data_IF_979212465870
#
_entry.id   IF_979212465870
#
_cell.length_a   1.000
_cell.length_b   1.000
_cell.length_c   1.000
_cell.angle_alpha   90.00
_cell.angle_beta   90.00
_cell.angle_gamma   90.00
#
_symmetry.space_group_name_H-M   'P 1'
#
loop_
_entity.id
_entity.type
_entity.pdbx_description
1 polymer ?
#
# COMPACT_ATOMS: atom_id res chain seq x y z
N UNK A 1 -0.66 93.58 53.76
CA UNK A 1 1.00 93.93 53.67
C UNK A 1 1.92 93.10 52.84
N UNK A 2 2.12 93.34 51.49
CA UNK A 2 2.68 92.74 51.27
C UNK A 2 2.51 91.87 50.43
N UNK A 3 1.85 91.56 48.76
CA UNK A 3 2.74 92.14 47.22
C UNK A 3 4.01 91.89 47.47
N UNK A 4 4.19 90.76 46.31
CA UNK A 4 4.84 91.32 45.34
C UNK A 4 5.03 90.04 44.48
N UNK A 5 5.33 90.11 43.18
CA UNK A 5 5.35 89.74 42.12
C UNK A 5 6.69 89.41 41.68
N UNK A 6 7.10 88.37 40.93
CA UNK A 6 7.24 88.08 39.57
C UNK A 6 8.37 87.11 39.22
N UNK A 7 8.38 86.91 37.85
CA UNK A 7 9.41 86.06 37.01
C UNK A 7 9.72 84.82 37.21
N UNK A 8 9.95 83.89 36.30
CA UNK A 8 10.33 84.00 35.19
C UNK A 8 11.51 83.30 34.71
N UNK A 9 11.03 81.34 33.70
CA UNK A 9 12.55 80.35 34.00
C UNK A 9 11.88 79.77 32.57
N UNK A 10 12.02 80.17 31.55
CA UNK A 10 11.81 78.96 30.15
C UNK A 10 12.27 77.43 30.31
N UNK A 11 11.77 76.82 30.32
CA UNK A 11 12.24 75.42 30.49
C UNK A 11 11.51 74.77 28.61
N UNK A 12 12.64 74.69 27.80
CA UNK A 12 12.34 73.51 26.44
C UNK A 12 12.09 72.32 27.24
N UNK A 13 10.63 71.69 26.91
CA UNK A 13 10.41 70.11 26.95
C UNK A 13 10.78 70.07 25.27
N UNK A 14 11.97 68.60 25.09
CA UNK A 14 11.78 68.27 24.08
C UNK A 14 10.50 66.92 24.06
N UNK A 15 10.11 67.29 22.45
CA UNK A 15 8.94 66.60 22.11
C UNK A 15 9.71 65.13 21.75
N UNK A 16 9.09 64.43 22.15
CA UNK A 16 9.78 62.89 22.10
C UNK A 16 8.61 62.67 21.28
N UNK A 17 9.24 62.10 19.60
CA UNK A 17 7.86 61.70 18.74
C UNK A 17 8.25 59.99 19.26
N UNK A 18 7.18 59.18 19.92
CA UNK A 18 7.29 57.86 19.59
C UNK A 18 6.60 57.79 18.31
N UNK A 19 7.49 57.35 17.09
CA UNK A 19 7.02 56.47 16.08
C UNK A 19 7.04 54.84 16.60
N UNK A 20 5.53 54.97 16.34
CA UNK A 20 4.84 53.83 16.36
C UNK A 20 5.42 52.93 15.41
N UNK A 21 6.47 52.39 14.56
CA UNK A 21 6.17 51.32 14.00
C UNK A 21 5.03 50.15 13.74
N UNK A 22 4.24 50.19 13.56
CA UNK A 22 2.92 49.40 13.40
C UNK A 22 3.85 48.24 12.31
N UNK A 23 4.55 47.11 13.11
CA UNK A 23 4.65 46.17 11.96
C UNK A 23 3.76 45.73 11.50
N UNK A 24 2.98 46.19 10.14
CA UNK A 24 2.09 44.52 9.62
C UNK A 24 2.81 43.22 9.76
N UNK A 25 2.28 42.23 10.77
CA UNK A 25 1.97 41.25 10.42
C UNK A 25 1.56 41.24 9.47
N UNK A 26 1.90 40.59 7.90
CA UNK A 26 1.35 39.87 7.20
C UNK A 26 0.74 38.55 7.55
N UNK A 27 -0.66 38.29 8.03
CA UNK A 27 -0.97 37.05 8.64
C UNK A 27 -0.81 36.08 7.20
N UNK A 28 0.36 35.92 7.04
CA UNK A 28 0.10 34.36 5.61
C UNK A 28 -1.06 34.07 5.46
N UNK A 29 -2.39 34.42 4.49
CA UNK A 29 -3.20 33.54 4.00
C UNK A 29 -2.30 32.13 3.87
N UNK A 30 -2.94 31.39 4.03
CA UNK A 30 -2.41 29.85 3.68
C UNK A 30 -3.33 29.72 2.36
N UNK A 31 -2.68 29.50 1.29
CA UNK A 31 -3.56 29.69 -0.12
C UNK A 31 -4.58 28.43 0.17
N UNK A 32 -5.64 28.22 0.26
CA UNK A 32 -5.89 26.83 0.16
C UNK A 32 -6.12 26.27 -1.16
N UNK A 33 -6.25 24.63 -0.69
CA UNK A 33 -6.09 23.86 -1.86
C UNK A 33 -7.11 23.82 -3.09
N UNK A 34 -5.90 23.59 -4.90
CA UNK A 34 -7.06 24.10 -5.71
C UNK A 34 -7.14 22.62 -6.16
N UNK A 35 -9.26 22.89 -6.61
CA UNK A 35 -9.81 21.55 -6.95
C UNK A 35 -9.30 21.55 -8.00
N UNK A 36 -8.42 20.27 -8.81
CA UNK A 36 -8.44 20.53 -10.33
C UNK A 36 -9.77 19.46 -10.87
N UNK A 37 -9.80 18.81 -10.25
CA UNK A 37 -11.15 17.94 -10.57
C UNK A 37 -12.36 17.32 -9.42
N UNK A 38 -13.29 17.71 -9.64
CA UNK A 38 -14.48 17.20 -8.49
C UNK A 38 -14.92 15.30 -8.40
N UNK A 39 -14.83 15.38 -6.94
CA UNK A 39 -15.36 14.01 -7.04
C UNK A 39 -16.92 13.73 -7.31
N UNK A 40 -17.42 14.49 -8.34
CA UNK A 40 -18.47 14.62 -8.22
C UNK A 40 -19.31 13.01 -9.04
N UNK A 41 -18.17 12.53 -9.64
CA UNK A 41 -18.10 11.43 -10.19
C UNK A 41 -17.24 11.01 -10.80
N UNK A 42 -16.62 9.66 -10.67
CA UNK A 42 -15.36 8.96 -11.07
C UNK A 42 -15.41 9.22 -13.00
N UNK A 43 -14.37 9.61 -13.38
CA UNK A 43 -14.11 9.33 -14.53
C UNK A 43 -13.26 8.08 -14.95
N UNK A 44 -13.63 7.47 -15.56
CA UNK A 44 -13.34 5.97 -16.59
C UNK A 44 -12.34 6.49 -17.49
N UNK A 45 -11.05 5.94 -17.41
CA UNK A 45 -9.98 6.26 -18.29
C UNK A 45 -9.65 4.35 -18.70
N UNK A 46 -9.24 4.35 -20.16
CA UNK A 46 -9.14 3.19 -20.65
C UNK A 46 -7.23 3.23 -21.30
N UNK A 47 -6.37 2.28 -20.53
CA UNK A 47 -5.29 2.56 -21.32
C UNK A 47 -5.29 0.89 -22.51
N UNK A 48 -4.65 0.63 -23.90
CA UNK A 48 -4.39 0.22 -24.56
C UNK A 48 -5.75 -1.16 -25.19
N UNK A 49 -5.79 -1.59 -25.87
CA UNK A 49 -6.78 -2.57 -26.60
C UNK A 49 -7.40 -2.04 -27.75
N UNK A 50 -7.55 -0.95 -27.95
CA UNK A 50 -8.19 0.26 -29.33
C UNK A 50 -10.17 -0.03 -28.92
N UNK A 51 -10.48 0.68 -30.19
CA UNK A 51 -12.16 1.51 -30.12
C UNK A 51 -12.38 -0.20 -29.37
N UNK A 52 -12.35 -1.17 -29.85
CA UNK A 52 -13.11 -2.46 -29.44
C UNK A 52 -13.04 -3.36 -28.56
N UNK A 53 -11.86 -2.99 -27.89
CA UNK A 53 -11.60 -4.11 -26.45
C UNK A 53 -13.15 -3.86 -25.53
N UNK A 54 -13.20 -4.97 -25.25
CA UNK A 54 -14.34 -5.04 -24.24
C UNK A 54 -13.81 -4.70 -22.45
N UNK A 55 -14.49 -3.83 -21.88
CA UNK A 55 -14.49 -3.85 -20.28
C UNK A 55 -13.76 -5.26 -19.38
N UNK A 56 -13.11 -4.64 -19.06
CA UNK A 56 -12.25 -5.62 -17.62
C UNK A 56 -13.34 -6.48 -17.32
N UNK A 57 -14.11 -5.59 -16.36
CA UNK A 57 -15.66 -5.96 -15.90
C UNK A 57 -16.64 -5.36 -16.45
N UNK A 58 -17.81 -5.82 -15.64
CA UNK A 58 -19.39 -5.67 -16.51
C UNK A 58 -19.57 -3.98 -16.01
N UNK A 59 -19.21 -3.75 -14.60
CA UNK A 59 -19.30 -2.35 -14.16
C UNK A 59 -18.78 -1.16 -14.85
N UNK A 60 -17.62 -1.60 -15.63
CA UNK A 60 -17.18 -0.21 -16.88
C UNK A 60 -18.44 -0.01 -17.77
N UNK A 61 -19.17 -1.36 -18.26
CA UNK A 61 -19.72 -1.31 -19.48
C UNK A 61 -20.50 0.05 -19.35
N UNK A 62 -21.15 0.51 -18.43
CA UNK A 62 -21.88 1.71 -18.73
C UNK A 62 -21.52 3.23 -18.90
N UNK A 63 -19.86 2.93 -18.70
CA UNK A 63 -19.65 3.93 -18.78
C UNK A 63 -18.08 4.44 -20.38
N UNK A 64 -18.21 5.73 -20.65
CA UNK A 64 -17.47 6.11 -21.90
C UNK A 64 -15.56 6.10 -21.23
N UNK A 65 -15.16 5.18 -21.51
CA UNK A 65 -13.71 5.62 -21.25
C UNK A 65 -13.42 6.73 -22.07
N UNK A 66 -12.38 7.21 -21.62
CA UNK A 66 -10.98 8.27 -22.31
C UNK A 66 -9.52 7.65 -21.82
N UNK A 67 -9.12 7.80 -23.18
CA UNK A 67 -7.67 7.68 -23.03
C UNK A 67 -6.45 8.18 -22.08
N UNK A 68 -6.95 9.32 -21.97
CA UNK A 68 -6.21 10.20 -21.24
C UNK A 68 -7.01 11.50 -20.37
N UNK A 69 -7.23 11.60 -19.12
CA UNK A 69 -6.98 12.91 -18.96
C UNK A 69 -6.22 13.79 -18.68
N UNK A 70 -6.38 14.77 -18.92
CA UNK A 70 -5.82 16.10 -19.71
C UNK A 70 -6.39 17.34 -19.34
N UNK A 71 -6.07 18.03 -17.74
CA UNK A 71 -7.19 18.84 -17.24
C UNK A 71 -6.16 20.37 -16.98
N UNK A 72 -6.86 21.55 -17.44
CA UNK A 72 -6.16 22.76 -17.02
C UNK A 72 -6.38 23.33 -15.91
N UNK A 73 -5.84 23.97 -15.38
CA UNK A 73 -6.49 24.43 -13.97
C UNK A 73 -5.57 25.96 -13.80
N UNK A 74 -5.89 26.91 -12.60
CA UNK A 74 -5.26 28.30 -12.47
C UNK A 74 -4.67 28.09 -11.33
N UNK A 75 -3.66 28.49 -10.70
CA UNK A 75 -2.57 28.69 -9.54
C UNK A 75 -2.45 29.96 -9.37
N UNK A 76 -2.18 29.79 -7.92
CA UNK A 76 -2.28 31.38 -7.34
C UNK A 76 -1.10 31.15 -6.94
N UNK A 77 -0.42 30.21 -6.92
CA UNK A 77 0.93 29.74 -6.25
C UNK A 77 1.85 28.77 -7.00
N UNK A 78 2.84 28.79 -6.88
CA UNK A 78 4.32 28.39 -7.64
C UNK A 78 4.59 26.82 -7.33
N UNK A 79 4.39 26.73 -5.70
CA UNK A 79 4.90 25.73 -5.15
C UNK A 79 4.06 24.98 -4.38
N UNK A 80 3.93 23.61 -4.37
CA UNK A 80 2.68 22.37 -3.63
C UNK A 80 3.67 21.87 -2.45
N UNK A 81 3.10 21.31 -1.87
CA UNK A 81 3.47 19.88 -1.07
C UNK A 81 3.07 18.70 -1.89
N UNK A 82 1.70 18.79 -2.36
CA UNK A 82 1.49 17.30 -2.67
C UNK A 82 0.39 17.55 -3.68
N UNK A 83 0.23 16.50 -4.57
CA UNK A 83 -1.11 16.04 -5.20
C UNK A 83 -1.94 15.18 -4.63
N UNK A 84 -3.31 14.88 -4.41
CA UNK A 84 -4.16 14.62 -3.94
C UNK A 84 -4.80 13.86 -5.07
N UNK A 85 -4.63 12.33 -5.12
CA UNK A 85 -5.96 11.55 -6.38
C UNK A 85 -6.90 10.84 -5.47
N UNK A 86 -7.82 10.69 -5.79
CA UNK A 86 -8.67 9.23 -5.50
C UNK A 86 -8.53 8.36 -7.13
N UNK A 87 -7.87 7.24 -6.44
CA UNK A 87 -8.43 6.17 -7.55
C UNK A 87 -8.57 4.78 -7.35
N UNK A 88 -9.17 4.12 -8.31
CA UNK A 88 -9.98 3.02 -8.40
C UNK A 88 -9.05 1.65 -9.62
N UNK A 89 -9.02 0.36 -8.93
CA UNK A 89 -8.59 -0.48 -10.18
C UNK A 89 -7.24 -0.28 -10.93
N UNK A 90 -6.31 0.47 -10.25
CA UNK A 90 -5.37 0.72 -11.24
C UNK A 90 -4.14 -0.82 -10.96
N UNK A 91 -4.27 -1.52 -12.55
CA UNK A 91 -3.51 -2.36 -12.19
C UNK A 91 -1.89 -2.28 -13.47
N UNK A 92 -1.96 -1.59 -13.79
CA UNK A 92 -1.07 -1.14 -15.12
C UNK A 92 -0.26 0.32 -14.36
N UNK A 93 0.73 0.35 -15.37
CA UNK A 93 1.60 1.96 -14.64
C UNK A 93 1.31 3.19 -15.16
N UNK A 94 0.01 3.72 -14.53
CA UNK A 94 -0.81 5.08 -14.86
C UNK A 94 0.74 6.19 -14.77
N UNK A 95 0.89 7.04 -16.02
CA UNK A 95 1.86 7.88 -15.72
C UNK A 95 1.36 9.06 -15.28
N UNK A 96 1.94 10.01 -14.04
CA UNK A 96 1.15 11.48 -14.25
C UNK A 96 2.05 12.56 -14.42
N UNK A 97 1.93 13.37 -14.98
CA UNK A 97 2.44 14.90 -15.07
C UNK A 97 1.96 15.94 -14.60
N UNK A 98 2.74 16.79 -14.24
CA UNK A 98 2.03 18.22 -13.97
C UNK A 98 2.82 19.42 -14.92
N UNK A 99 2.53 19.58 -15.63
CA UNK A 99 2.78 20.49 -17.09
C UNK A 99 3.76 19.91 -17.60
N UNK A 100 5.24 20.05 -17.81
CA UNK A 100 6.31 19.45 -18.36
C UNK A 100 7.10 18.32 -17.12
N UNK A 101 6.74 18.16 -15.87
CA UNK A 101 7.43 17.39 -14.84
C UNK A 101 7.07 16.47 -14.64
N UNK A 102 7.12 15.33 -14.96
CA UNK A 102 6.87 13.46 -14.69
C UNK A 102 6.63 13.76 -12.62
N UNK A 103 5.65 13.40 -12.23
CA UNK A 103 5.40 12.88 -10.71
C UNK A 103 5.32 11.21 -10.90
N UNK A 104 5.65 10.73 -9.54
CA UNK A 104 5.48 9.34 -9.14
C UNK A 104 4.39 8.56 -10.07
N UNK A 105 3.76 7.60 -11.01
CA UNK A 105 3.16 6.75 -11.11
C UNK A 105 1.85 6.99 -10.50
N UNK A 106 0.89 6.50 -10.56
CA UNK A 106 -0.62 5.86 -9.83
C UNK A 106 0.51 4.41 -8.96
N UNK A 107 -0.20 4.45 -7.77
CA UNK A 107 0.49 2.95 -7.68
C UNK A 107 -0.38 1.54 -7.55
N UNK A 108 -0.30 0.61 -8.05
CA UNK A 108 -0.83 -0.16 -8.51
C UNK A 108 -1.68 -0.68 -7.85
N UNK A 109 -2.62 -0.87 -7.30
CA UNK A 109 -3.46 -1.28 -6.30
C UNK A 109 -5.30 -0.58 -6.73
N UNK A 110 -5.73 -2.37 -6.71
CA UNK A 110 -7.15 -1.86 -7.29
C UNK A 110 -8.17 -1.04 -6.21
N UNK A 111 -7.66 -1.33 -4.93
CA UNK A 111 -8.60 -0.96 -4.06
C UNK A 111 -9.34 0.29 -4.32
N UNK A 112 -10.12 0.69 -3.57
CA UNK A 112 -10.14 2.11 -3.56
C UNK A 112 -9.34 3.10 -2.61
N UNK A 113 -8.46 4.10 -3.22
CA UNK A 113 -8.00 4.60 -2.65
C UNK A 113 -7.54 6.02 -2.67
N UNK A 114 -7.38 6.91 -1.82
CA UNK A 114 -6.91 8.22 -1.24
C UNK A 114 -5.95 8.51 -1.61
N UNK A 115 -4.98 8.49 -2.60
CA UNK A 115 -3.10 8.74 -2.55
C UNK A 115 -2.58 10.21 -2.45
N UNK A 116 -1.28 10.53 -2.37
CA UNK A 116 -0.64 11.58 -2.32
C UNK A 116 0.45 11.13 -2.56
N UNK A 117 0.80 11.78 -3.85
CA UNK A 117 1.91 12.02 -4.63
C UNK A 117 2.66 13.48 -4.57
N UNK A 118 3.92 12.70 -4.10
CA UNK A 118 4.59 14.32 -3.74
C UNK A 118 4.63 15.22 -5.13
N UNK A 119 4.82 16.66 -5.08
CA UNK A 119 5.22 17.61 -6.34
C UNK A 119 6.49 18.08 -6.12
N UNK A 120 7.40 17.95 -7.07
CA UNK A 120 8.58 18.28 -7.02
C UNK A 120 8.91 20.08 -7.05
N UNK A 121 9.72 20.75 -6.31
CA UNK A 121 10.18 22.03 -6.62
C UNK A 121 10.06 22.66 -8.19
N UNK A 122 9.16 23.53 -8.45
CA UNK A 122 8.99 24.12 -10.25
C UNK A 122 8.42 23.46 -10.74
N UNK A 123 7.74 22.62 -10.21
CA UNK A 123 6.79 21.82 -11.09
C UNK A 123 5.18 22.25 -11.02
N UNK A 124 5.29 23.25 -10.68
CA UNK A 124 4.17 24.46 -10.42
C UNK A 124 4.56 25.73 -10.88
N UNK A 125 3.85 26.55 -11.92
CA UNK A 125 3.79 28.02 -12.20
C UNK A 125 2.46 28.54 -11.72
N UNK A 126 2.51 29.95 -11.54
CA UNK A 126 1.54 30.83 -11.34
C UNK A 126 0.78 31.23 -12.47
N UNK A 127 -0.51 31.22 -12.40
CA UNK A 127 -1.53 30.77 -13.43
C UNK A 127 -1.83 29.86 -14.40
N UNK A 128 -1.97 29.22 -15.70
CA UNK A 128 -2.68 28.29 -16.24
C UNK A 128 -1.28 27.15 -15.91
N UNK A 129 -2.00 26.00 -15.30
CA UNK A 129 -1.17 25.00 -15.51
C UNK A 129 -2.14 23.66 -16.20
N UNK A 130 -1.40 22.51 -16.23
CA UNK A 130 -1.78 21.31 -16.94
C UNK A 130 -1.69 19.98 -16.28
N UNK A 131 -2.56 19.41 -15.75
CA UNK A 131 -2.24 17.72 -15.41
C UNK A 131 -2.83 17.14 -16.26
N UNK A 132 -1.76 16.27 -16.41
CA UNK A 132 -2.33 14.69 -17.35
C UNK A 132 -1.65 12.87 -16.82
N UNK A 133 -2.75 12.51 -16.83
CA UNK A 133 -2.69 10.70 -16.68
C UNK A 133 -3.15 10.43 -17.43
N UNK A 134 -2.30 9.24 -17.57
CA UNK A 134 -1.66 8.75 -19.45
C UNK A 134 -1.32 7.33 -18.91
N UNK A 135 -2.61 6.22 -19.32
CA UNK A 135 -2.03 4.63 -19.60
C UNK A 135 -0.79 4.49 -20.22
N UNK A 136 -0.16 2.94 -20.58
CA UNK A 136 0.39 2.49 -21.21
C UNK A 136 -0.04 1.86 -22.82
N UNK A 137 0.31 2.15 -23.39
CA UNK A 137 -0.17 2.05 -24.80
C UNK A 137 -0.43 0.73 -25.35
N UNK A 138 0.58 -0.56 -24.41
CA UNK A 138 0.54 -1.60 -25.07
C UNK A 138 0.47 -2.78 -24.00
N UNK A 139 -0.62 -2.09 -22.81
CA UNK A 139 -1.13 -3.07 -21.79
C UNK A 139 -3.07 -2.68 -21.29
N UNK A 140 -3.77 -3.75 -21.93
CA UNK A 140 -4.75 -2.92 -21.19
C UNK A 140 -5.26 -2.70 -19.50
N UNK A 141 -5.87 -1.82 -19.24
CA UNK A 141 -6.47 -1.04 -17.41
C UNK A 141 -7.86 -0.43 -17.94
N UNK A 142 -8.74 -0.91 -16.97
CA UNK A 142 -9.70 0.01 -16.67
C UNK A 142 -9.41 0.89 -15.29
N UNK A 143 -9.46 2.21 -15.36
CA UNK A 143 -9.63 2.82 -14.06
C UNK A 143 -10.50 3.49 -13.80
N UNK A 144 -10.68 4.14 -12.75
CA UNK A 144 -11.43 5.29 -12.08
C UNK A 144 -11.13 6.02 -11.70
N UNK A 145 -11.02 7.64 -11.55
CA UNK A 145 -10.53 8.74 -11.15
C UNK A 145 -11.54 9.82 -10.39
N UNK A 146 -11.02 9.93 -9.28
CA UNK A 146 -12.52 10.28 -8.37
C UNK A 146 -11.65 12.28 -8.26
N UNK A 147 -11.76 12.63 -7.20
CA UNK A 147 -11.35 14.00 -6.72
C UNK A 147 -10.02 14.17 -6.67
N UNK A 148 -9.37 15.41 -7.37
CA UNK A 148 -8.11 15.48 -7.51
C UNK A 148 -7.66 17.15 -6.68
N UNK A 149 -6.79 17.18 -6.09
CA UNK A 149 -7.03 17.99 -5.59
C UNK A 149 -5.05 18.74 -4.74
N UNK A 150 -4.30 19.68 -4.95
CA UNK A 150 -3.11 20.28 -5.42
C UNK A 150 -3.26 21.21 -4.11
N UNK A 151 -2.27 20.72 -2.82
CA UNK A 151 -2.21 21.25 -1.90
C UNK A 151 -1.05 22.06 -1.61
N UNK A 152 -0.84 23.25 -1.60
CA UNK A 152 0.23 24.52 -1.68
C UNK A 152 1.11 24.49 -0.39
N UNK A 153 2.26 24.25 -0.56
CA UNK A 153 2.86 24.04 0.43
C UNK A 153 3.03 25.21 1.82
N UNK A 154 3.09 24.34 2.71
CA UNK A 154 2.13 24.95 4.57
C UNK A 154 3.49 24.86 5.39
N UNK A 155 3.72 25.69 6.62
CA UNK A 155 4.53 24.91 7.52
C UNK A 155 4.19 23.95 8.13
N UNK A 156 2.65 23.40 8.06
CA UNK A 156 2.03 21.81 8.60
C UNK A 156 1.90 21.21 7.25
N UNK A 157 2.47 20.34 6.77
CA UNK A 157 2.10 19.77 5.76
C UNK A 157 0.81 19.09 5.67
N UNK A 158 0.17 18.70 4.25
CA UNK A 158 -1.61 18.35 4.40
C UNK A 158 -1.50 17.09 5.17
N UNK A 159 -0.88 15.92 4.95
CA UNK A 159 -1.05 14.39 5.35
C UNK A 159 -0.50 14.55 6.98
N UNK A 160 0.08 15.48 7.87
CA UNK A 160 0.44 15.93 9.01
C UNK A 160 -0.24 16.31 9.57
N UNK A 161 -1.62 16.88 9.11
CA UNK A 161 -2.28 18.12 9.74
C UNK A 161 -2.89 17.66 11.58
N UNK A 162 -3.15 16.27 11.69
CA UNK A 162 -3.79 15.45 12.90
C UNK A 162 -2.28 14.15 12.91
N UNK A 163 -2.50 13.86 14.39
CA UNK A 163 -2.23 12.57 14.46
C UNK A 163 -2.84 11.95 15.61
N UNK A 164 -2.66 10.22 14.60
CA UNK A 164 -3.67 9.04 15.94
C UNK A 164 -2.30 7.77 16.48
N UNK A 165 -2.61 7.76 17.26
CA UNK A 165 -1.99 6.32 18.24
C UNK A 165 -3.01 5.74 18.33
N UNK A 166 -2.71 4.23 17.76
CA UNK A 166 -3.58 3.67 18.13
C UNK A 166 -3.09 1.63 18.80
N UNK A 167 -3.22 1.42 19.77
CA UNK A 167 -2.72 0.47 20.48
C UNK A 167 -3.82 -0.81 20.30
N UNK A 168 -3.57 -1.93 19.95
CA UNK A 168 -4.08 -2.97 19.67
C UNK A 168 -3.85 -4.08 20.53
N UNK A 169 -5.26 -4.24 21.65
CA UNK A 169 -4.49 -5.47 22.64
C UNK A 169 -5.87 -6.79 22.19
N UNK A 170 -5.17 -8.07 22.48
CA UNK A 170 -5.92 -9.32 22.66
C UNK A 170 -6.79 -8.86 23.68
N UNK A 171 -8.14 -9.29 23.51
CA UNK A 171 -9.36 -9.26 24.83
C UNK A 171 -8.99 -10.09 25.50
N UNK A 172 -8.55 -11.76 25.70
CA UNK A 172 -8.16 -12.89 26.31
C UNK A 172 -6.87 -12.26 27.12
N UNK A 173 -5.99 -12.50 26.50
CA UNK A 173 -4.55 -12.28 27.39
C UNK A 173 -4.36 -10.59 27.95
N UNK A 174 -4.89 -9.46 27.47
CA UNK A 174 -4.72 -7.82 27.61
C UNK A 174 -3.53 -7.82 27.36
N UNK A 175 -2.75 -8.51 26.62
CA UNK A 175 -1.17 -8.02 26.14
C UNK A 175 -1.85 -7.77 24.60
N UNK A 176 -0.58 -6.81 24.46
CA UNK A 176 -0.68 -6.13 22.49
C UNK A 176 -0.13 -6.93 21.59
N UNK A 177 -1.14 -7.22 20.58
CA UNK A 177 -1.11 -8.20 19.91
C UNK A 177 -0.83 -7.73 18.26
N UNK A 178 0.52 -8.59 17.47
CA UNK A 178 0.78 -7.76 15.98
C UNK A 178 -1.31 -7.67 15.59
N UNK A 179 -1.70 -6.43 14.76
CA UNK A 179 -2.20 -6.64 14.26
C UNK A 179 -2.43 -5.96 12.48
N UNK A 180 -3.48 -5.33 11.88
CA UNK A 180 -3.62 -4.66 10.43
C UNK A 180 -4.53 -3.70 10.74
N UNK A 181 -4.15 -2.61 10.38
CA UNK A 181 -4.95 -1.38 11.02
C UNK A 181 -5.25 -0.78 9.05
N UNK A 182 -6.59 -0.64 9.06
CA UNK A 182 -7.12 -0.10 7.82
C UNK A 182 -7.73 1.31 8.31
N UNK A 183 -7.29 2.19 7.72
CA UNK A 183 -8.01 3.35 7.44
C UNK A 183 -9.00 4.13 6.56
N UNK A 184 -10.43 4.00 5.93
CA UNK A 184 -11.12 4.55 5.28
C UNK A 184 -11.15 6.27 6.12
N UNK A 185 -11.85 7.10 5.22
CA UNK A 185 -12.19 8.26 4.50
C UNK A 185 -13.84 8.36 5.24
N UNK A 186 -14.42 9.25 5.04
CA UNK A 186 -15.43 9.70 4.92
C UNK A 186 -16.15 8.64 3.84
N UNK A 187 -15.74 8.64 2.60
CA UNK A 187 -16.32 8.26 1.67
C UNK A 187 -16.45 6.28 0.89
N UNK A 188 -15.23 6.16 2.16
CA UNK A 188 -14.86 4.41 2.72
C UNK A 188 -13.88 4.17 1.69
N UNK A 189 -13.46 5.32 1.11
CA UNK A 189 -11.76 4.68 0.33
C UNK A 189 -10.39 4.89 1.54
N UNK A 190 -9.40 4.09 1.09
CA UNK A 190 -8.45 3.76 1.74
C UNK A 190 -7.67 5.31 1.74
N UNK A 191 -7.40 5.86 2.92
CA UNK A 191 -6.58 6.74 3.06
C UNK A 191 -5.10 6.64 3.12
N UNK A 192 -4.33 7.09 2.42
CA UNK A 192 -2.93 7.65 2.55
C UNK A 192 -2.34 8.39 4.24
N UNK A 193 -1.96 7.80 4.75
CA UNK A 193 -1.21 8.41 5.93
C UNK A 193 0.37 8.99 5.81
N UNK A 194 1.11 9.43 6.72
CA UNK A 194 2.06 9.72 7.00
C UNK A 194 2.99 9.00 8.42
N UNK A 195 3.56 8.38 8.01
CA UNK A 195 3.99 7.69 9.02
C UNK A 195 5.57 7.39 9.12
N UNK A 196 5.95 7.73 10.73
CA UNK A 196 7.60 7.71 10.96
C UNK A 196 8.33 6.65 11.21
N UNK A 197 9.70 6.66 10.42
CA UNK A 197 10.06 5.11 10.37
C UNK A 197 10.61 4.35 10.95
N UNK A 198 9.42 3.41 11.40
CA UNK A 198 9.71 2.53 12.43
C UNK A 198 9.86 0.71 11.91
N UNK A 199 10.66 0.19 12.31
CA UNK A 199 10.68 -1.27 11.86
C UNK A 199 9.66 -2.39 12.62
N UNK A 200 8.59 -1.91 12.75
CA UNK A 200 7.95 -2.90 12.85
C UNK A 200 6.68 -2.45 12.14
N UNK A 201 6.70 -1.41 11.84
CA UNK A 201 5.21 -1.19 10.52
C UNK A 201 5.88 -1.19 9.47
N UNK A 202 4.62 -1.91 8.44
CA UNK A 202 4.70 -1.73 7.17
C UNK A 202 3.53 -1.25 6.87
N UNK A 203 3.83 -0.51 5.69
CA UNK A 203 2.93 0.80 5.35
C UNK A 203 1.96 0.89 4.15
N UNK A 204 0.82 1.09 3.75
CA UNK A 204 0.56 1.15 2.23
C UNK A 204 -0.68 2.47 2.65
N UNK A 205 -0.71 3.00 1.65
CA UNK A 205 -2.28 3.34 1.56
C UNK A 205 -3.54 3.31 2.05
N UNK A 206 -3.52 4.44 2.98
CA UNK A 206 -4.75 3.40 3.74
C UNK A 206 -4.82 2.39 5.01
N UNK A 207 -3.55 1.27 4.64
CA UNK A 207 -3.35 0.34 5.63
C UNK A 207 -2.27 0.14 6.53
N UNK A 208 -1.92 -0.39 7.76
CA UNK A 208 -0.28 -0.26 8.76
C UNK A 208 -0.63 -1.66 9.23
N UNK A 209 -0.01 -2.79 8.88
CA UNK A 209 0.74 -3.90 9.88
C UNK A 209 1.50 -3.31 10.69
N UNK A 210 1.13 -3.32 11.84
CA UNK A 210 1.81 -3.45 13.38
C UNK A 210 2.25 -4.48 14.20
N UNK A 211 3.49 -4.82 13.79
CA UNK A 211 3.75 -5.97 14.44
C UNK A 211 3.92 -6.37 16.03
N UNK A 212 3.89 -4.97 16.84
CA UNK A 212 3.41 -5.06 18.32
C UNK A 212 1.89 -4.45 18.85
N UNK A 213 1.45 -4.12 17.41
CA UNK A 213 -0.10 -3.72 18.19
C UNK A 213 -0.13 -2.07 18.25
N UNK A 214 0.70 -1.05 18.33
CA UNK A 214 1.33 -0.37 18.05
C UNK A 214 1.40 0.33 16.77
N UNK A 215 0.57 1.72 16.69
CA UNK A 215 0.81 2.14 15.08
C UNK A 215 0.76 4.22 15.75
N UNK A 216 1.84 4.66 15.48
CA UNK A 216 1.37 6.34 15.50
C UNK A 216 1.82 6.93 14.42
N UNK A 217 0.94 7.88 13.29
CA UNK A 217 1.02 8.34 12.06
C UNK A 217 -0.06 9.27 12.27
N UNK A 218 0.63 10.56 10.73
CA UNK A 218 -0.41 11.33 10.71
C UNK A 218 -0.98 11.24 9.75
N UNK A 219 -2.34 11.75 9.59
CA UNK A 219 -3.23 12.22 8.40
C UNK A 219 -4.14 13.51 8.46
N UNK A 220 -4.35 14.08 7.37
CA UNK A 220 -5.34 15.01 6.98
C UNK A 220 -6.67 15.39 8.43
N UNK A 221 -6.87 16.75 8.18
CA UNK A 221 -8.00 16.86 9.29
C UNK A 221 -9.13 16.15 8.25
N UNK A 222 -10.25 15.46 9.25
CA UNK A 222 -11.50 14.51 8.28
C UNK A 222 -12.31 13.90 9.43
N UNK A 223 -13.13 13.34 8.71
CA UNK A 223 -13.86 12.10 9.40
C UNK A 223 -13.11 10.43 9.05
N UNK A 224 -12.91 9.62 9.92
CA UNK A 224 -12.37 8.80 9.23
C UNK A 224 -13.11 6.67 10.33
N UNK A 225 -13.00 6.23 9.58
CA UNK A 225 -13.19 4.72 9.81
C UNK A 225 -12.29 4.12 10.38
N UNK A 226 -11.52 3.57 11.51
CA UNK A 226 -10.46 2.91 11.79
C UNK A 226 -10.79 1.03 12.17
N UNK A 227 -10.79 0.68 11.34
CA UNK A 227 -10.19 -1.16 12.10
C UNK A 227 -9.00 -1.18 12.35
N UNK A 228 -9.16 -2.40 13.18
CA UNK A 228 -8.08 -3.48 13.65
C UNK A 228 -8.41 -5.11 13.31
N UNK A 229 -7.82 -5.84 12.85
CA UNK A 229 -7.59 -6.99 12.49
C UNK A 229 -6.89 -7.90 12.67
N UNK A 230 -6.69 -9.58 12.72
CA UNK A 230 -5.56 -10.27 12.38
C UNK A 230 -5.64 -11.28 12.09
N UNK A 231 -6.03 -11.16 10.51
CA UNK A 231 -6.62 -12.49 9.77
C UNK A 231 -8.09 -13.13 10.07
N UNK A 232 -8.48 -13.90 9.40
CA UNK A 232 -9.87 -14.46 9.24
C UNK A 232 -10.54 -14.81 10.48
N UNK A 233 -9.25 -14.78 11.62
CA UNK A 233 -10.18 -16.00 12.86
C UNK A 233 -9.91 -15.08 14.15
N UNK A 234 -10.13 -13.90 13.67
CA UNK A 234 -10.10 -12.89 15.23
C UNK A 234 -10.93 -11.94 14.28
N UNK A 235 -11.76 -11.52 15.79
CA UNK A 235 -13.00 -10.29 15.62
C UNK A 235 -12.21 -9.13 14.76
N UNK A 236 -12.76 -8.58 13.74
CA UNK A 236 -13.01 -6.83 13.53
C UNK A 236 -13.00 -6.00 14.30
N UNK A 237 -12.47 -5.08 15.12
CA UNK A 237 -12.64 -4.19 15.93
C UNK A 237 -12.67 -2.77 15.36
N UNK A 238 -13.59 -2.20 15.29
CA UNK A 238 -14.11 -1.02 14.47
C UNK A 238 -14.01 0.66 15.66
N UNK A 239 -13.43 1.48 15.31
CA UNK A 239 -13.97 3.08 15.71
C UNK A 239 -13.83 3.97 14.87
N UNK A 240 -14.49 5.26 14.84
CA UNK A 240 -14.87 6.15 13.73
C UNK A 240 -14.41 7.43 15.03
N UNK A 241 -13.15 8.34 14.24
CA UNK A 241 -13.34 9.49 14.96
C UNK A 241 -13.18 10.92 13.48
N UNK A 242 -13.24 12.50 14.47
CA UNK A 242 -13.29 12.84 13.74
C UNK A 242 -12.28 14.20 14.14
N UNK A 243 -11.66 14.08 13.33
CA UNK A 243 -10.48 15.16 13.64
C UNK A 243 -10.02 16.79 13.22
N UNK A 244 -9.65 17.62 13.81
CA UNK A 244 -9.79 18.50 13.63
C UNK A 244 -8.23 19.35 13.19
N UNK A 245 -7.98 19.76 12.29
CA UNK A 245 -6.15 20.53 12.22
C UNK A 245 -5.33 20.44 13.31
N UNK A 246 -4.69 20.27 14.08
CA UNK A 246 -4.04 19.98 15.52
C UNK A 246 -4.22 19.58 16.45
N UNK A 247 -5.37 18.50 15.85
CA UNK A 247 -5.45 17.24 17.32
C UNK A 247 -4.53 16.12 17.03
N UNK A 248 -4.01 15.49 18.27
CA UNK A 248 -3.63 14.46 18.69
C UNK A 248 -4.40 13.24 19.37
N UNK A 249 -5.02 12.78 18.90
CA UNK A 249 -5.28 11.46 19.45
C UNK A 249 -4.93 10.29 19.79
N UNK A 250 -5.57 9.46 20.99
CA UNK A 250 -5.15 7.76 20.90
C UNK A 250 -6.18 7.00 21.18
N UNK A 251 -6.39 5.84 20.41
CA UNK A 251 -7.43 5.05 20.36
C UNK A 251 -6.59 3.21 21.28
N UNK A 252 -7.70 2.88 21.67
CA UNK A 252 -7.38 1.63 22.93
C UNK A 252 -8.29 0.67 21.74
N UNK A 253 -7.83 -0.29 20.41
CA UNK A 253 -8.73 -1.23 20.45
C UNK A 253 -8.86 -2.65 20.60
N UNK A 254 -9.25 -3.51 21.08
CA UNK A 254 -9.17 -4.72 21.02
C UNK A 254 -9.64 -6.10 20.43
N UNK A 255 -9.25 -6.66 19.57
CA UNK A 255 -9.58 -7.60 19.29
C UNK A 255 -9.67 -9.14 19.86
N UNK A 256 -10.68 -10.51 19.93
CA UNK A 256 -10.11 -11.67 20.23
C UNK A 256 -10.46 -12.63 18.89
N UNK A 257 -9.57 -13.71 19.20
CA UNK A 257 -9.88 -14.91 18.06
C UNK A 257 -11.08 -15.74 18.56
N UNK A 258 -11.89 -15.75 17.65
CA UNK A 258 -13.28 -16.04 17.58
C UNK A 258 -13.71 -17.57 16.67
N UNK A 259 -12.92 -17.94 16.04
CA UNK A 259 -12.27 -19.02 15.49
C UNK A 259 -11.64 -20.33 16.57
N UNK A 260 -12.29 -21.16 17.22
CA UNK A 260 -11.25 -21.80 16.91
C UNK A 260 -10.71 -23.17 15.95
N UNK A 261 -9.54 -22.93 16.48
CA UNK A 261 -8.41 -23.50 15.19
C UNK A 261 -7.24 -24.85 15.73
N UNK A 262 -8.10 -25.29 16.91
CA UNK A 262 -8.17 -26.39 17.44
C UNK A 262 -7.46 -27.65 16.74
N UNK A 263 -5.94 -27.95 16.73
CA UNK A 263 -5.70 -29.40 15.27
C UNK A 263 -5.51 -28.45 13.97
N UNK A 264 -5.40 -27.45 13.76
CA UNK A 264 -5.58 -26.66 12.66
C UNK A 264 -4.21 -25.41 12.68
N UNK A 265 -3.63 -24.93 11.40
CA UNK A 265 -2.45 -24.15 11.96
C UNK A 265 -3.17 -23.46 10.39
N UNK A 266 -3.09 -21.53 10.77
CA UNK A 266 -2.80 -20.60 9.58
C UNK A 266 -1.81 -20.84 8.65
N UNK A 267 -2.07 -21.04 7.20
CA UNK A 267 -0.79 -21.16 6.47
C UNK A 267 -1.00 -20.76 5.05
N UNK A 268 0.21 -19.75 5.06
CA UNK A 268 0.76 -19.24 3.95
C UNK A 268 1.48 -19.94 3.19
N UNK A 269 1.69 -20.90 2.17
CA UNK A 269 2.53 -21.48 1.60
C UNK A 269 3.06 -21.33 0.24
N UNK A 270 3.02 -20.01 0.04
CA UNK A 270 3.41 -19.08 -1.18
C UNK A 270 3.82 -17.58 -1.24
N UNK A 271 4.86 -17.63 -0.32
CA UNK A 271 4.97 -16.26 0.02
C UNK A 271 6.34 -15.37 -0.45
N UNK A 272 6.48 -14.49 -1.38
CA UNK A 272 7.74 -13.74 -2.28
C UNK A 272 8.02 -12.42 -0.90
N UNK A 273 9.54 -12.18 -1.30
CA UNK A 273 9.57 -10.62 -1.09
C UNK A 273 9.80 -10.16 -2.62
N UNK A 274 10.35 -8.76 -2.49
CA UNK A 274 10.73 -7.98 -3.50
C UNK A 274 12.49 -8.01 -3.21
N UNK A 275 12.92 -8.66 -2.06
CA UNK A 275 14.24 -8.59 -1.63
C UNK A 275 14.91 -9.55 -2.51
N UNK A 276 14.13 -11.33 -2.87
CA UNK A 276 14.88 -11.87 -3.07
C UNK A 276 13.92 -12.80 -4.36
N UNK A 277 13.08 -12.25 -4.37
CA UNK A 277 12.34 -12.49 -6.35
C UNK A 277 12.31 -11.29 -6.92
N UNK A 278 12.26 -10.13 -7.17
CA UNK A 278 12.27 -8.80 -7.51
C UNK A 278 11.20 -8.92 -7.91
N UNK A 279 9.82 -8.99 -7.36
CA UNK A 279 8.71 -8.66 -7.85
C UNK A 279 8.03 -8.18 -6.03
N UNK A 280 6.38 -8.23 -6.17
CA UNK A 280 6.12 -7.44 -5.03
C UNK A 280 6.30 -6.11 -4.60
N UNK A 281 6.04 -5.85 -3.08
CA UNK A 281 5.98 -4.08 -2.81
C UNK A 281 6.78 -4.51 -1.55
N UNK A 282 7.50 -5.97 -0.53
CA UNK A 282 7.87 -5.86 0.85
C UNK A 282 9.17 -6.20 0.73
N UNK A 283 10.00 -5.36 1.57
CA UNK A 283 10.97 -6.12 2.05
C UNK A 283 11.18 -7.51 2.81
N UNK A 284 11.77 -8.38 3.23
CA UNK A 284 11.69 -9.40 4.11
C UNK A 284 11.27 -8.72 5.72
N UNK A 285 12.24 -7.82 6.10
CA UNK A 285 11.21 -7.00 7.65
C UNK A 285 9.75 -6.89 7.20
N UNK A 286 9.52 -6.09 6.34
CA UNK A 286 8.23 -5.92 6.20
C UNK A 286 7.19 -6.69 6.20
N UNK A 287 8.10 -8.29 5.21
CA UNK A 287 6.60 -9.45 5.30
C UNK A 287 6.85 -10.16 6.99
N UNK A 288 7.64 -10.11 7.74
CA UNK A 288 7.69 -10.80 8.85
C UNK A 288 6.49 -9.92 9.78
N UNK A 289 6.39 -8.72 9.58
CA UNK A 289 5.53 -7.84 10.11
C UNK A 289 3.88 -8.34 9.76
N UNK A 290 3.86 -8.20 8.42
CA UNK A 290 2.36 -8.56 7.44
C UNK A 290 2.07 -9.96 8.08
N UNK A 291 3.09 -11.15 7.94
CA UNK A 291 2.45 -12.41 8.41
C UNK A 291 1.86 -11.89 9.95
N UNK A 292 2.90 -11.54 10.82
CA UNK A 292 2.57 -11.63 12.38
C UNK A 292 1.45 -10.56 12.62
N UNK A 293 0.91 -9.76 11.38
CA UNK A 293 -0.27 -8.94 11.53
C UNK A 293 -1.22 -9.38 10.96
N UNK A 294 -1.59 -10.33 9.85
CA UNK A 294 -2.57 -10.96 9.40
C UNK A 294 -2.86 -12.77 10.23
N UNK A 295 -1.82 -12.53 11.20
CA UNK A 295 -2.49 -13.68 12.05
C UNK A 295 -1.83 -15.10 11.10
N UNK A 296 -1.17 -15.54 10.06
CA UNK A 296 -0.37 -16.02 10.02
C UNK A 296 0.60 -17.16 10.47
N UNK A 297 0.39 -18.20 10.73
CA UNK A 297 0.96 -19.19 11.80
C UNK A 297 2.09 -19.78 11.47
N UNK A 298 2.23 -20.09 10.13
CA UNK A 298 3.13 -20.79 9.61
C UNK A 298 3.43 -20.52 7.86
N UNK A 299 4.29 -20.11 7.47
CA UNK A 299 4.70 -19.13 6.69
C UNK A 299 5.99 -19.72 5.77
N UNK A 300 5.67 -20.30 4.58
CA UNK A 300 6.54 -20.90 3.56
C UNK A 300 7.54 -19.74 2.83
N UNK A 301 8.70 -19.78 2.90
CA UNK A 301 9.74 -18.91 2.03
C UNK A 301 9.88 -19.33 1.19
N UNK A 302 8.64 -19.47 0.04
CA UNK A 302 8.58 -19.49 -1.46
C UNK A 302 9.60 -18.96 -2.46
N UNK A 303 10.69 -17.78 -1.91
CA UNK A 303 11.65 -17.28 -3.40
C UNK A 303 11.80 -17.80 -4.39
N UNK A 304 11.41 -17.30 -5.32
CA UNK A 304 11.74 -17.95 -6.66
C UNK A 304 13.31 -18.37 -6.92
N UNK A 305 13.25 -19.72 -6.85
CA UNK A 305 14.54 -20.74 -7.65
C UNK A 305 15.23 -20.38 -6.10
N UNK A 306 14.77 -20.27 -5.00
CA UNK A 306 16.41 -19.74 -3.69
C UNK A 306 15.40 -20.24 -2.74
N UNK A 307 16.35 -20.59 -1.59
CA UNK A 307 15.75 -21.31 -0.30
C UNK A 307 16.41 -20.25 0.56
N UNK A 308 15.35 -19.53 1.08
CA UNK A 308 15.69 -17.62 1.94
C UNK A 308 15.34 -18.51 3.58
N UNK A 309 15.77 -18.07 4.41
CA UNK A 309 15.43 -18.54 5.31
C UNK A 309 14.82 -17.10 6.50
N UNK A 310 13.41 -17.05 6.59
CA UNK A 310 12.78 -15.65 7.13
C UNK A 310 13.43 -15.72 8.65
N UNK A 311 14.12 -16.77 9.52
CA UNK A 311 13.88 -17.09 10.92
C UNK A 311 14.66 -15.39 11.73
N UNK A 312 16.16 -15.68 10.49
CA UNK A 312 17.08 -14.46 11.24
C UNK A 312 15.99 -12.91 11.66
N UNK A 313 15.33 -12.61 10.40
CA UNK A 313 14.42 -11.47 10.29
C UNK A 313 13.82 -11.21 10.99
N UNK A 314 12.88 -12.60 11.76
CA UNK A 314 12.18 -12.43 12.47
C UNK A 314 12.39 -12.40 13.71
N UNK A 315 13.17 -13.34 14.29
CA UNK A 315 14.29 -13.02 15.56
C UNK A 315 14.09 -11.65 15.91
N UNK A 316 15.29 -10.98 14.67
CA UNK A 316 15.47 -9.82 15.02
C UNK A 316 14.37 -8.48 15.17
N UNK A 317 12.97 -8.91 14.53
CA UNK A 317 12.13 -7.97 14.76
C UNK A 317 11.30 -8.23 16.12
N UNK A 318 11.61 -9.54 16.67
CA UNK A 318 11.33 -10.28 17.96
C UNK A 318 9.94 -10.92 17.65
N UNK A 319 9.50 -11.52 16.20
CA UNK A 319 8.55 -12.10 15.74
C UNK A 319 8.01 -13.32 15.78
N UNK A 320 9.10 -13.97 15.94
CA UNK A 320 9.32 -15.58 16.01
C UNK A 320 8.06 -16.15 17.03
N UNK A 321 7.43 -15.66 18.11
CA UNK A 321 7.11 -16.01 18.92
C UNK A 321 5.69 -16.10 18.28
N UNK A 322 5.30 -15.58 17.22
CA UNK A 322 3.52 -15.21 16.36
C UNK A 322 3.75 -16.00 15.32
N UNK A 323 4.98 -16.64 14.41
CA UNK A 323 4.48 -17.48 13.66
C UNK A 323 5.69 -18.70 13.59
N UNK A 324 5.99 -19.41 13.03
CA UNK A 324 6.90 -20.44 11.91
C UNK A 324 7.36 -20.51 11.11
N UNK A 325 8.73 -19.64 10.53
CA UNK A 325 9.22 -19.62 8.98
C UNK A 325 9.66 -21.00 8.68
N UNK A 326 9.34 -21.23 7.87
CA UNK A 326 9.80 -22.88 6.96
C UNK A 326 10.37 -22.19 5.67
N UNK A 327 11.36 -22.80 5.53
CA UNK A 327 12.27 -22.41 3.78
C UNK A 327 11.56 -23.64 2.77
N UNK A 328 11.07 -22.77 2.16
CA UNK A 328 10.89 -23.79 0.72
C UNK A 328 11.54 -22.92 -0.21
N UNK A 329 11.38 -23.44 -1.62
CA UNK A 329 11.70 -22.41 -2.78
C UNK A 329 10.62 -22.94 -3.84
N UNK A 330 10.19 -21.81 -4.49
CA UNK A 330 9.51 -21.88 -5.62
C UNK A 330 10.01 -22.28 -7.12
N UNK A 331 10.42 -23.46 -7.34
CA UNK A 331 10.63 -24.20 -8.59
C UNK A 331 9.83 -23.58 -9.49
N UNK A 332 10.57 -22.59 -10.21
CA UNK A 332 10.44 -21.70 -11.43
C UNK A 332 10.59 -22.13 -12.66
N UNK A 333 9.58 -22.93 -13.37
CA UNK A 333 9.94 -23.81 -14.64
C UNK A 333 9.78 -22.86 -15.91
N UNK A 334 9.91 -23.14 -17.09
CA UNK A 334 8.71 -22.73 -18.00
C UNK A 334 7.41 -23.44 -18.42
N UNK A 335 7.52 -24.75 -17.27
CA UNK A 335 6.41 -25.48 -17.54
C UNK A 335 5.35 -25.97 -17.25
N UNK A 336 5.48 -25.00 -15.73
CA UNK A 336 4.93 -24.98 -14.53
C UNK A 336 5.38 -24.64 -13.35
N UNK A 337 5.10 -24.26 -12.37
CA UNK A 337 5.64 -23.51 -10.80
C UNK A 337 4.98 -24.32 -9.81
N UNK A 338 6.63 -24.66 -8.87
CA UNK A 338 6.24 -25.73 -7.76
C UNK A 338 6.81 -25.18 -6.44
N UNK A 339 5.60 -24.74 -5.27
CA UNK A 339 6.46 -25.00 -4.22
C UNK A 339 7.08 -26.25 -3.46
N UNK A 340 8.33 -26.41 -3.25
CA UNK A 340 8.67 -27.44 -2.51
C UNK A 340 9.32 -27.17 -0.73
N UNK A 341 8.70 -27.93 0.25
CA UNK A 341 9.06 -27.68 1.61
C UNK A 341 9.33 -29.03 2.71
N UNK A 342 9.54 -28.99 3.15
CA UNK A 342 10.79 -27.85 4.14
C UNK A 342 12.09 -28.22 2.99
N UNK A 343 12.66 -27.57 2.95
CA UNK A 343 14.01 -27.40 2.26
C UNK A 343 15.33 -27.05 3.36
N UNK A 344 16.85 -27.39 3.05
CA UNK A 344 17.78 -26.76 4.14
C UNK A 344 17.98 -25.34 3.11
N UNK A 345 18.78 -24.12 4.32
CA UNK A 345 19.38 -22.97 3.42
C UNK A 345 20.19 -23.50 2.95
N UNK A 346 20.88 -24.40 2.46
CA UNK A 346 21.85 -24.30 1.52
C UNK A 346 22.08 -25.21 0.58
N UNK A 347 22.79 -24.94 -0.70
CA UNK A 347 22.54 -26.23 -1.94
C UNK A 347 22.51 -27.55 -1.37
N UNK A 348 22.31 -28.39 -2.11
CA UNK A 348 21.89 -28.62 -3.93
C UNK A 348 20.52 -27.67 -3.91
N UNK A 349 19.96 -26.78 -4.68
CA UNK A 349 18.57 -26.46 -4.88
C UNK A 349 17.92 -27.67 -6.25
N UNK A 350 16.82 -27.35 -6.31
CA UNK A 350 16.09 -27.92 -7.10
C UNK A 350 16.68 -27.43 -8.76
N UNK A 351 16.76 -27.69 -9.65
CA UNK A 351 17.16 -27.40 -11.25
C UNK A 351 16.08 -27.05 -11.71
N UNK A 352 15.55 -25.77 -11.93
CA UNK A 352 14.84 -25.19 -12.29
C UNK A 352 14.47 -25.29 -13.94
N UNK A 353 15.65 -25.70 -14.40
CA UNK A 353 15.77 -25.63 -16.11
C UNK A 353 15.20 -26.61 -16.73
N UNK A 354 15.04 -28.00 -15.88
CA UNK A 354 14.02 -29.36 -16.79
C UNK A 354 12.64 -28.32 -17.29
N UNK A 355 12.16 -28.95 -18.22
CA UNK A 355 11.20 -28.49 -19.22
C UNK A 355 10.09 -29.76 -19.59
N UNK A 356 10.57 -31.24 -18.86
CA UNK A 356 9.90 -32.24 -19.14
C UNK A 356 9.32 -33.11 -17.57
N UNK A 357 8.09 -33.13 -17.69
CA UNK A 357 7.60 -33.21 -15.62
C UNK A 357 8.08 -35.04 -15.23
N UNK A 358 8.59 -35.58 -15.97
CA UNK A 358 8.70 -36.93 -15.55
C UNK A 358 10.46 -36.74 -14.80
N UNK A 359 11.08 -35.83 -15.65
CA UNK A 359 12.63 -35.59 -15.18
C UNK A 359 12.41 -34.33 -14.24
N UNK A 360 11.66 -34.01 -14.28
CA UNK A 360 11.40 -32.50 -13.03
C UNK A 360 10.97 -33.80 -11.33
N UNK A 361 9.83 -34.14 -11.51
CA UNK A 361 9.79 -35.63 -11.10
C UNK A 361 10.90 -35.82 -10.40
N UNK A 362 11.59 -36.75 -11.20
CA UNK A 362 12.96 -37.55 -10.63
C UNK A 362 14.32 -36.32 -9.61
N UNK A 363 14.31 -34.83 -10.35
CA UNK A 363 15.04 -33.95 -9.88
C UNK A 363 14.31 -33.46 -7.97
N UNK A 364 13.06 -33.88 -8.50
CA UNK A 364 12.28 -33.26 -7.05
C UNK A 364 12.71 -34.64 -6.29
N UNK A 365 12.93 -35.95 -6.62
CA UNK A 365 13.17 -37.06 -6.32
C UNK A 365 14.70 -36.76 -5.27
N UNK A 366 15.01 -36.18 -5.53
CA UNK A 366 16.56 -35.79 -5.17
C UNK A 366 16.78 -34.87 -3.75
N UNK A 367 15.95 -34.21 -3.84
CA UNK A 367 15.46 -33.37 -2.79
C UNK A 367 14.39 -33.94 -1.39
N UNK A 368 14.98 -35.28 -1.07
CA UNK A 368 13.96 -35.68 -0.07
C UNK A 368 13.10 -35.11 0.94
N UNK A 369 14.14 -34.22 1.45
CA UNK A 369 13.75 -33.50 3.01
C UNK A 369 12.48 -32.59 2.28
N UNK A 370 11.58 -32.17 1.18
CA UNK A 370 10.74 -31.81 0.42
C UNK A 370 9.32 -32.48 1.02
N UNK A 371 8.93 -32.85 1.94
CA UNK A 371 7.16 -33.93 2.22
C UNK A 371 6.38 -33.17 1.34
N UNK A 372 6.62 -31.90 1.26
CA UNK A 372 4.67 -31.35 0.27
C UNK A 372 5.72 -30.66 -0.69
N UNK A 373 4.86 -30.67 -2.03
CA UNK A 373 5.43 -30.43 -3.46
C UNK A 373 4.19 -29.83 -3.72
N UNK A 374 3.76 -28.28 -3.85
CA UNK A 374 2.46 -27.95 -4.31
C UNK A 374 2.68 -27.49 -6.10
N UNK A 375 1.65 -27.97 -6.62
CA UNK A 375 1.54 -27.37 -8.53
C UNK A 375 0.97 -25.88 -7.64
N UNK A 376 2.06 -24.83 -8.15
CA UNK A 376 1.28 -23.24 -8.19
C UNK A 376 0.49 -23.27 -9.19
N UNK A 377 -0.78 -22.50 -9.34
CA UNK A 377 -1.52 -21.38 -9.98
C UNK A 377 -1.42 -22.36 -11.55
N UNK A 378 -2.03 -23.47 -11.24
CA UNK A 378 -1.51 -24.87 -12.79
C UNK A 378 -2.77 -23.95 -13.91
N UNK A 379 -3.24 -22.66 -13.54
CA UNK A 379 -4.55 -22.40 -14.78
C UNK A 379 -3.73 -21.29 -15.53
N UNK A 380 -2.25 -20.67 -14.79
CA UNK A 380 -1.74 -19.19 -15.20
C UNK A 380 -0.82 -19.86 -16.54
N UNK A 381 -0.91 -18.57 -17.10
CA UNK A 381 0.65 -18.54 -18.37
C UNK A 381 2.11 -18.54 -17.66
N UNK A 382 2.43 -19.64 -18.13
CA UNK A 382 4.32 -19.60 -17.33
C UNK A 382 4.83 -19.60 -18.63
N UNK A 383 5.86 -18.71 -19.22
CA UNK A 383 6.39 -18.61 -20.41
C UNK A 383 5.45 -19.22 -21.66
N UNK A 384 4.47 -19.09 -21.92
CA UNK A 384 3.53 -19.01 -23.11
C UNK A 384 2.74 -20.90 -22.84
N UNK A 385 2.97 -21.23 -21.97
CA UNK A 385 2.56 -22.93 -21.09
C UNK A 385 1.57 -22.77 -20.15
N UNK A 386 0.24 -23.40 -20.51
CA UNK A 386 -0.39 -23.33 -19.23
C UNK A 386 -0.87 -24.82 -19.07
N UNK A 387 0.00 -24.98 -17.88
CA UNK A 387 0.07 -26.74 -17.35
C UNK A 387 -1.26 -27.60 -17.04
N UNK A 388 -2.26 -26.81 -16.80
CA UNK A 388 -3.57 -27.51 -16.94
C UNK A 388 -4.56 -26.58 -17.88
N UNK A 389 -3.91 -25.89 -19.23
CA UNK A 389 -4.57 -25.39 -20.29
C UNK A 389 -5.19 -26.49 -20.83
N UNK A 390 -6.27 -26.68 -21.55
CA UNK A 390 -6.79 -27.87 -23.01
C UNK A 390 -5.85 -28.22 -23.60
N UNK A 391 -5.08 -27.91 -23.87
CA UNK A 391 -3.89 -28.21 -24.88
C UNK A 391 -3.53 -29.75 -23.98
N UNK A 392 -3.17 -29.58 -22.81
CA UNK A 392 -2.09 -30.34 -21.59
C UNK A 392 -2.77 -31.31 -20.76
N UNK A 393 -4.15 -30.73 -20.06
CA UNK A 393 -4.89 -31.60 -19.39
C UNK A 393 -6.46 -31.71 -19.07
N UNK A 394 -6.48 -32.86 -18.78
CA UNK A 394 -7.87 -33.55 -19.11
C UNK A 394 -8.53 -33.27 -17.95
N UNK A 395 -9.34 -32.20 -17.80
CA UNK A 395 -10.04 -31.78 -16.21
C UNK A 395 -11.20 -32.65 -15.69
N UNK A 396 -11.45 -33.35 -16.68
CA UNK A 396 -12.06 -34.52 -16.33
C UNK A 396 -11.89 -35.71 -15.38
N UNK A 397 -10.81 -36.12 -15.66
CA UNK A 397 -9.98 -37.43 -15.41
C UNK A 397 -8.88 -36.88 -14.41
N UNK A 398 -8.54 -35.52 -14.40
CA UNK A 398 -7.25 -35.46 -13.80
C UNK A 398 -6.12 -36.20 -14.37
N UNK A 399 -5.85 -36.44 -15.51
CA UNK A 399 -4.31 -36.51 -16.18
C UNK A 399 -4.07 -35.40 -17.59
N UNK A 400 -2.77 -35.71 -17.60
CA UNK A 400 -1.70 -34.90 -18.87
C UNK A 400 -2.30 -35.88 -20.03
N UNK A 401 -2.10 -35.21 -20.99
CA UNK A 401 -2.32 -35.80 -22.30
C UNK A 401 -1.09 -36.63 -23.23
N UNK A 402 -0.25 -35.94 -22.25
CA UNK A 402 1.13 -36.69 -23.06
C UNK A 402 1.80 -38.13 -21.68
N UNK A 403 0.59 -38.06 -20.89
CA UNK A 403 1.00 -38.83 -19.60
C UNK A 403 1.99 -38.72 -18.86
N UNK A 404 2.81 -37.70 -18.84
CA UNK A 404 3.83 -37.88 -17.58
C UNK A 404 3.28 -37.71 -16.33
N UNK A 405 3.54 -37.88 -15.25
CA UNK A 405 3.25 -37.59 -14.27
C UNK A 405 3.32 -36.09 -13.82
N UNK A 406 2.84 -36.01 -12.67
CA UNK A 406 2.12 -34.78 -12.14
C UNK A 406 3.20 -34.96 -10.70
N UNK A 407 4.50 -33.78 -10.68
CA UNK A 407 5.44 -34.18 -9.58
C UNK A 407 5.53 -33.33 -8.44
N UNK A 408 3.70 -33.16 -8.16
CA UNK A 408 3.43 -32.91 -7.27
C UNK A 408 2.68 -33.52 -6.56
N UNK A 409 2.47 -33.24 -4.96
CA UNK A 409 1.24 -33.85 -4.00
C UNK A 409 0.58 -33.06 -3.72
N UNK A 410 0.45 -32.28 -3.64
CA UNK A 410 -1.30 -31.02 -3.28
C UNK A 410 -0.71 -29.93 -4.49
N UNK A 411 -1.88 -29.17 -4.69
CA UNK A 411 -2.15 -27.75 -5.58
C UNK A 411 -2.73 -26.75 -5.13
N UNK A 412 -2.44 -25.60 -5.65
CA UNK A 412 -3.10 -24.20 -5.87
C UNK A 412 -4.37 -24.51 -6.32
N UNK A 413 -5.43 -24.51 -5.53
CA UNK A 413 -7.12 -24.51 -5.93
C UNK A 413 -7.48 -22.78 -6.24
N UNK A 414 -7.24 -22.22 -5.09
CA UNK A 414 -7.21 -20.14 -5.30
C UNK A 414 -6.03 -19.84 -5.18
N UNK A 415 -5.64 -19.05 -5.97
CA UNK A 415 -4.39 -18.27 -6.14
C UNK A 415 -5.27 -16.52 -6.16
N UNK A 416 -4.28 -15.93 -5.94
CA UNK A 416 -4.62 -14.19 -5.90
C UNK A 416 -4.16 -13.55 -6.95
N UNK A 417 -3.42 -14.50 -8.03
CA UNK A 417 -2.69 -14.01 -9.19
C UNK A 417 -3.75 -13.79 -10.70
N UNK A 418 -4.42 -14.14 -10.29
CA UNK A 418 -5.37 -13.75 -11.44
C UNK A 418 -5.84 -13.32 -12.22
#
# INVERSE_FOLDING_TARGET
MFSTTSSGGQGKQVGIVLLFCAALCQLGIASEPIVIQSGERLVHLRSGGGPDAAPEWTEFAESTPIEKLDLTFQSSFIDADLLEIHQQDVKQAWKVRLNDTPLEPLPRDENDLVISLPVPEGALREGENRLTIEGPADAVDDIRLGQIRLHPRAEKPWLQQCQLTVHVTDKSTREATPCRLTILNSHGALQTVHVPLRPLLAVRPGVIYAGDGDATFSLPAGEYTIFAGRGFEYSLAQQSVQLTAGDSRSLDLSIEREVSTTGYVACDTHVHTLTHSGHGDCSIEERMVTLAGEGIELAIATDHNKQIDYRPAAQELGLLRHFTPVIGNEVTTKTGHFNMFPLPPIEPRPDHTFTDWGELGAEFDRHSEAQVIILNHARDLHSGVRPFGPLLFNAVIGTRFDGQPIPANAMEVINSGA
#
